data_IF_577634037972
#
_entry.id   IF_577634037972
#
_cell.length_a   1.000
_cell.length_b   1.000
_cell.length_c   1.000
_cell.angle_alpha   90.00
_cell.angle_beta   90.00
_cell.angle_gamma   90.00
#
_symmetry.space_group_name_H-M   'P 1'
#
loop_
_entity.id
_entity.type
_entity.pdbx_description
1 polymer ?
#
# COMPACT_ATOMS: atom_id res chain seq x y z
N UNK A 1 24.24 -48.70 21.54
CA UNK A 1 24.07 -47.12 21.84
C UNK A 1 23.18 -46.61 20.15
N UNK A 2 22.09 -46.45 21.12
CA UNK A 2 20.66 -46.36 20.10
C UNK A 2 21.40 -44.68 18.74
N UNK A 3 21.88 -45.48 17.83
CA UNK A 3 21.76 -44.71 16.37
C UNK A 3 19.97 -43.95 16.21
N UNK A 4 20.09 -42.54 16.95
CA UNK A 4 18.56 -42.11 16.55
C UNK A 4 18.79 -41.43 15.75
N UNK A 5 18.56 -41.77 14.25
CA UNK A 5 18.70 -41.07 12.97
C UNK A 5 17.59 -39.86 13.14
N UNK A 6 18.11 -38.28 12.81
CA UNK A 6 17.09 -37.85 12.85
C UNK A 6 15.90 -37.64 11.69
N UNK A 7 14.67 -37.85 12.79
CA UNK A 7 13.73 -38.06 12.10
C UNK A 7 13.56 -37.09 11.29
N UNK A 8 13.06 -37.74 10.04
CA UNK A 8 13.02 -36.34 8.74
C UNK A 8 11.63 -35.86 9.44
N UNK A 9 11.48 -34.54 9.04
CA UNK A 9 10.40 -34.02 9.90
C UNK A 9 9.11 -34.34 8.74
N UNK A 10 8.43 -34.97 9.16
CA UNK A 10 7.01 -35.21 8.15
C UNK A 10 6.43 -33.98 7.94
N UNK A 11 6.19 -33.84 6.21
CA UNK A 11 5.30 -32.99 5.70
C UNK A 11 4.62 -31.90 6.43
N UNK A 12 4.94 -30.86 6.43
CA UNK A 12 4.00 -29.79 6.92
C UNK A 12 3.19 -29.09 6.09
N UNK A 13 1.86 -29.18 6.24
CA UNK A 13 0.59 -29.58 6.16
C UNK A 13 0.65 -27.50 5.29
N UNK A 14 0.01 -27.42 4.26
CA UNK A 14 0.65 -25.79 3.76
C UNK A 14 -0.38 -24.71 4.57
N UNK A 15 -1.00 -25.04 5.73
CA UNK A 15 -1.42 -24.12 6.70
C UNK A 15 -0.04 -24.04 7.80
N UNK A 16 0.45 -25.32 8.06
CA UNK A 16 1.59 -25.15 8.96
C UNK A 16 2.99 -23.74 8.45
N UNK A 17 3.15 -24.56 7.10
CA UNK A 17 4.03 -23.52 6.38
C UNK A 17 3.63 -21.84 6.56
N UNK A 18 2.28 -21.74 6.15
CA UNK A 18 2.29 -20.04 6.34
C UNK A 18 2.15 -19.75 7.50
N UNK A 19 1.83 -20.34 8.23
CA UNK A 19 1.92 -19.57 10.11
C UNK A 19 3.40 -20.03 10.61
N UNK A 20 4.41 -21.11 10.19
CA UNK A 20 5.14 -20.73 10.23
C UNK A 20 6.63 -19.19 9.73
N UNK A 21 5.73 -18.92 8.34
CA UNK A 21 6.12 -17.55 7.94
C UNK A 21 5.64 -16.23 8.33
N UNK A 22 4.10 -16.65 8.94
CA UNK A 22 3.79 -15.46 10.00
C UNK A 22 4.60 -15.13 10.96
N UNK A 23 5.23 -16.70 11.64
CA UNK A 23 5.99 -16.15 12.69
C UNK A 23 7.07 -15.85 12.69
N UNK A 24 7.42 -15.85 11.59
CA UNK A 24 8.99 -15.48 11.26
C UNK A 24 8.97 -14.64 10.61
N UNK A 25 7.80 -13.28 9.87
CA UNK A 25 7.99 -12.26 9.35
C UNK A 25 7.19 -11.41 10.14
N UNK A 26 6.65 -11.82 11.65
CA UNK A 26 5.80 -10.89 12.22
C UNK A 26 5.12 -10.04 10.73
N UNK A 27 3.93 -10.06 10.59
CA UNK A 27 3.51 -9.12 9.50
C UNK A 27 2.94 -8.02 10.82
N UNK A 28 2.79 -7.09 10.57
CA UNK A 28 2.26 -5.86 11.24
C UNK A 28 1.88 -4.77 10.33
N UNK A 29 0.68 -3.77 10.99
CA UNK A 29 -0.24 -2.54 10.13
C UNK A 29 -0.14 -1.94 11.22
N UNK A 30 0.57 -0.82 11.44
CA UNK A 30 -0.25 0.20 12.05
C UNK A 30 0.57 1.64 11.50
N UNK A 31 -0.61 2.28 11.47
CA UNK A 31 -0.79 3.67 10.88
C UNK A 31 -1.30 4.28 12.08
N UNK A 32 -0.81 5.63 12.35
CA UNK A 32 -1.66 6.55 13.09
C UNK A 32 -2.62 7.39 12.18
N UNK A 33 -3.97 7.86 12.39
CA UNK A 33 -4.29 9.06 11.94
C UNK A 33 -3.77 9.69 10.75
N UNK A 34 -2.63 10.42 10.99
CA UNK A 34 -1.68 11.56 10.37
C UNK A 34 -0.90 10.95 9.14
N UNK A 35 -0.63 9.70 9.40
CA UNK A 35 -0.14 8.87 8.12
C UNK A 35 -1.13 8.04 7.01
N UNK A 36 -2.28 7.58 8.03
CA UNK A 36 -3.08 7.40 7.42
C UNK A 36 -4.27 8.42 6.27
N UNK A 37 -3.39 9.83 6.54
CA UNK A 37 -3.76 10.90 5.95
C UNK A 37 -3.04 11.20 4.70
N UNK A 38 -1.60 10.76 5.18
CA UNK A 38 -0.28 10.70 4.27
C UNK A 38 -0.73 10.01 3.15
N UNK A 39 -1.03 8.55 3.37
CA UNK A 39 -1.23 7.35 2.29
C UNK A 39 -2.69 7.91 1.48
N UNK A 40 -3.11 8.48 2.01
CA UNK A 40 -4.57 8.77 1.31
C UNK A 40 -4.55 10.37 0.12
N UNK A 41 -3.22 11.22 0.56
CA UNK A 41 -2.99 12.16 0.38
C UNK A 41 -2.19 11.54 -0.99
N UNK A 42 -1.27 10.86 -1.05
CA UNK A 42 -0.41 10.24 -2.26
C UNK A 42 -0.81 8.83 -2.99
N UNK A 43 -2.41 8.42 -2.43
CA UNK A 43 -3.05 8.08 -3.26
C UNK A 43 -4.08 8.89 -4.58
N UNK A 44 -4.34 10.12 -3.74
CA UNK A 44 -5.34 11.37 -4.85
C UNK A 44 -4.08 11.84 -5.59
N UNK A 45 -3.12 12.06 -5.02
CA UNK A 45 -1.90 12.64 -6.08
C UNK A 45 -1.63 11.97 -7.56
N UNK A 46 -1.50 10.69 -7.54
CA UNK A 46 -1.57 10.15 -8.72
C UNK A 46 -3.05 10.34 -9.55
N UNK A 47 -3.98 10.34 -9.08
CA UNK A 47 -5.15 10.61 -9.57
C UNK A 47 -5.56 11.87 -10.61
N UNK A 48 -4.97 12.86 -9.90
CA UNK A 48 -5.02 13.80 -10.74
C UNK A 48 -3.60 14.26 -11.66
N UNK A 49 -2.84 13.58 -11.76
CA UNK A 49 -1.78 13.42 -12.51
C UNK A 49 -1.79 12.61 -13.97
N UNK A 50 -2.40 11.61 -13.29
CA UNK A 50 -3.04 10.43 -14.76
C UNK A 50 -4.17 11.10 -15.53
N UNK A 51 -5.27 11.74 -14.75
CA UNK A 51 -6.62 12.31 -15.45
C UNK A 51 -7.34 10.78 -15.52
N UNK A 52 -6.87 9.62 -15.24
CA UNK A 52 -8.38 8.93 -15.47
C UNK A 52 -9.21 9.09 -14.31
N UNK A 53 -10.46 9.19 -14.33
CA UNK A 53 -12.02 8.76 -14.09
C UNK A 53 -11.86 8.01 -12.83
N UNK A 54 -12.15 8.02 -11.86
CA UNK A 54 -12.35 7.09 -10.31
C UNK A 54 -12.96 5.45 -11.18
N UNK A 55 -13.31 5.40 -11.97
CA UNK A 55 -14.12 4.17 -12.18
C UNK A 55 -13.50 2.70 -13.62
N UNK A 56 -12.53 2.99 -13.70
CA UNK A 56 -12.22 2.21 -14.30
C UNK A 56 -11.24 1.39 -13.31
N UNK A 57 -11.88 -0.30 -13.87
CA UNK A 57 -11.21 -1.63 -13.02
C UNK A 57 -9.59 -1.94 -13.20
N UNK A 58 -9.14 -1.13 -14.09
CA UNK A 58 -7.67 -0.97 -14.36
C UNK A 58 -7.00 -0.40 -14.28
N UNK A 59 -6.60 0.26 -13.00
CA UNK A 59 -5.48 0.97 -12.26
C UNK A 59 -4.14 0.40 -12.82
N UNK A 60 -3.60 0.21 -13.68
CA UNK A 60 -2.44 -0.45 -14.14
C UNK A 60 -1.50 0.08 -14.66
N UNK A 61 -1.30 1.56 -14.43
CA UNK A 61 0.26 2.90 -14.68
C UNK A 61 -0.11 3.34 -12.73
N UNK A 62 0.61 2.60 -11.71
CA UNK A 62 1.19 3.32 -10.63
C UNK A 62 1.79 4.36 -11.42
N UNK A 63 1.80 5.47 -11.06
CA UNK A 63 3.19 6.86 -10.63
C UNK A 63 3.32 6.42 -9.46
N UNK A 64 4.55 6.24 -10.09
CA UNK A 64 5.86 6.11 -8.61
C UNK A 64 6.09 7.72 -8.40
N UNK A 65 6.64 7.94 -7.03
CA UNK A 65 6.80 9.10 -6.73
C UNK A 65 8.11 8.99 -6.25
N UNK A 66 9.30 10.04 -6.50
CA UNK A 66 10.79 10.64 -6.21
C UNK A 66 10.33 10.76 -4.55
N UNK A 67 11.51 10.88 -3.73
CA UNK A 67 11.72 11.10 -2.61
C UNK A 67 11.48 12.22 -2.41
N UNK A 68 11.36 13.53 -3.46
CA UNK A 68 11.29 15.03 -2.99
C UNK A 68 9.62 14.96 -3.49
N UNK A 69 8.63 14.55 -4.31
CA UNK A 69 7.82 14.29 -4.41
C UNK A 69 6.56 13.56 -2.93
N UNK A 70 7.25 12.91 -2.53
CA UNK A 70 6.60 12.02 -1.38
C UNK A 70 6.59 13.04 0.09
N UNK A 71 8.43 13.73 -0.11
CA UNK A 71 8.51 15.08 1.34
C UNK A 71 7.26 16.02 1.07
N UNK A 72 7.16 16.50 -0.65
CA UNK A 72 6.43 17.67 -0.48
C UNK A 72 4.70 17.31 -0.56
N UNK A 73 4.21 16.19 -1.06
CA UNK A 73 2.86 15.61 -0.34
C UNK A 73 2.60 16.00 1.12
N UNK A 74 3.59 14.99 1.67
CA UNK A 74 3.48 14.71 3.45
C UNK A 74 3.67 16.26 3.72
N UNK A 75 4.39 17.67 3.59
CA UNK A 75 4.20 18.60 3.95
C UNK A 75 3.03 18.99 3.68
N UNK A 76 2.49 19.23 2.57
CA UNK A 76 1.26 19.51 2.06
C UNK A 76 -0.18 19.53 3.05
N UNK A 77 -0.04 17.67 3.75
CA UNK A 77 -0.84 17.54 4.63
C UNK A 77 -0.41 17.62 6.17
N UNK A 78 1.03 17.93 6.61
CA UNK A 78 1.27 18.49 7.59
C UNK A 78 0.82 20.05 7.81
N UNK A 79 0.70 20.41 7.03
CA UNK A 79 0.32 22.24 6.85
C UNK A 79 -1.34 22.17 7.33
N UNK A 80 -1.65 20.88 6.75
CA UNK A 80 -3.63 21.40 7.01
C UNK A 80 -3.85 20.39 8.42
N UNK A 81 -2.93 19.92 8.86
CA UNK A 81 -3.27 19.30 10.00
C UNK A 81 -2.97 20.02 11.21
N UNK A 82 -1.97 21.19 10.87
CA UNK A 82 -1.21 21.93 11.94
C UNK A 82 -0.20 20.99 12.95
N UNK A 83 0.15 20.59 12.09
CA UNK A 83 1.45 19.58 13.06
C UNK A 83 3.26 20.31 12.91
N UNK A 84 3.82 19.95 13.31
CA UNK A 84 5.13 21.23 13.99
C UNK A 84 6.03 21.06 12.35
N UNK A 85 6.33 22.23 11.87
CA UNK A 85 6.81 21.71 10.57
C UNK A 85 8.39 21.81 10.87
N UNK A 86 8.65 22.13 11.79
CA UNK A 86 10.55 21.54 12.52
C UNK A 86 10.68 20.33 12.28
N UNK A 87 9.62 19.35 12.28
CA UNK A 87 10.08 17.99 12.81
C UNK A 87 9.17 17.03 11.55
N UNK A 88 8.84 17.68 10.43
CA UNK A 88 7.96 17.28 9.14
C UNK A 88 9.13 16.30 8.42
N UNK A 89 10.51 16.76 8.11
CA UNK A 89 11.39 15.86 7.98
C UNK A 89 11.76 14.59 8.02
N UNK A 90 11.61 14.49 9.38
CA UNK A 90 11.89 13.66 10.15
C UNK A 90 10.83 12.64 10.39
N UNK A 91 9.43 13.00 10.66
CA UNK A 91 8.27 12.18 9.85
C UNK A 91 7.87 11.56 8.85
N UNK A 92 8.58 12.06 7.83
CA UNK A 92 8.19 12.15 6.54
C UNK A 92 8.92 10.80 6.14
N UNK A 93 10.57 10.84 6.59
CA UNK A 93 11.61 9.88 6.61
C UNK A 93 11.02 8.56 7.43
N UNK A 94 10.08 8.69 8.78
CA UNK A 94 10.02 7.70 9.64
C UNK A 94 9.15 6.96 9.26
N UNK A 95 7.58 7.94 8.01
CA UNK A 95 6.81 7.28 7.64
C UNK A 95 6.66 6.48 5.90
N UNK A 96 7.72 6.68 5.33
CA UNK A 96 8.08 5.85 3.99
C UNK A 96 8.98 5.22 4.56
N UNK A 97 10.13 4.67 5.68
CA UNK A 97 10.47 3.73 6.09
C UNK A 97 9.09 2.55 6.40
N UNK A 98 8.91 3.08 7.42
CA UNK A 98 7.19 2.22 7.96
C UNK A 98 6.74 1.96 7.18
N UNK A 99 6.28 2.79 6.23
CA UNK A 99 5.24 2.06 4.92
C UNK A 99 6.32 1.27 4.16
N UNK A 100 7.20 1.00 3.93
CA UNK A 100 7.98 -0.06 3.39
C UNK A 100 8.03 -1.27 4.02
N UNK A 101 8.31 -0.98 5.19
CA UNK A 101 8.78 -2.29 6.08
C UNK A 101 7.43 -2.82 6.63
N UNK A 102 5.99 -2.89 6.18
CA UNK A 102 4.59 -2.92 6.94
C UNK A 102 4.12 -3.23 5.18
N UNK A 103 4.82 -2.89 4.03
CA UNK A 103 4.28 -3.43 2.63
C UNK A 103 3.34 -2.54 2.23
N UNK A 104 3.10 -1.34 2.86
CA UNK A 104 2.15 -0.31 2.19
C UNK A 104 2.76 0.54 0.80
N UNK A 105 3.84 0.79 0.98
CA UNK A 105 5.01 1.47 -0.06
C UNK A 105 5.84 -0.10 -0.61
N UNK A 106 6.38 0.12 -1.80
CA UNK A 106 7.00 -0.37 -2.67
C UNK A 106 8.51 0.44 -3.09
N UNK A 107 9.53 0.26 -3.35
CA UNK A 107 10.83 0.45 -4.04
C UNK A 107 10.65 0.26 -4.93
N UNK A 108 10.57 0.86 -6.72
CA UNK A 108 10.73 0.58 -7.68
C UNK A 108 11.73 0.89 -8.66
N UNK A 109 12.98 0.50 -9.13
CA UNK A 109 14.61 0.90 -9.47
C UNK A 109 14.76 2.17 -9.11
N UNK A 110 16.50 1.82 -8.95
CA UNK A 110 17.31 2.82 -9.24
C UNK A 110 17.63 3.71 -10.46
N UNK A 111 16.71 4.80 -10.62
CA UNK A 111 17.47 5.57 -11.94
C UNK A 111 18.31 5.85 -11.86
N UNK A 112 19.45 6.29 -12.76
CA UNK A 112 20.70 6.97 -12.63
C UNK A 112 20.46 8.65 -12.42
N UNK A 113 19.25 8.91 -12.97
CA UNK A 113 18.87 10.28 -12.13
C UNK A 113 18.13 10.29 -10.42
N UNK A 114 17.99 9.12 -10.35
CA UNK A 114 17.56 9.12 -8.80
C UNK A 114 18.16 7.88 -7.62
N UNK A 115 18.56 8.17 -7.04
CA UNK A 115 19.82 7.33 -5.90
C UNK A 115 18.80 7.06 -4.74
N UNK A 116 17.67 7.20 -4.69
CA UNK A 116 16.69 7.07 -4.00
C UNK A 116 15.73 5.97 -3.99
N UNK A 117 15.71 5.74 -5.43
CA UNK A 117 14.38 4.84 -6.10
C UNK A 117 12.97 5.49 -6.09
N UNK A 118 12.08 4.95 -6.66
CA UNK A 118 10.62 5.50 -6.68
C UNK A 118 9.61 4.49 -6.11
N UNK A 119 8.88 4.95 -4.67
CA UNK A 119 7.53 4.63 -4.16
C UNK A 119 6.73 4.32 -4.65
N UNK A 120 6.25 3.23 -4.85
CA UNK A 120 4.84 3.40 -5.45
C UNK A 120 3.72 2.42 -4.33
N UNK A 121 2.72 3.00 -4.03
CA UNK A 121 1.58 2.56 -3.45
C UNK A 121 1.38 1.06 -4.10
N UNK A 122 1.09 -0.19 -2.85
CA UNK A 122 0.87 -1.12 -2.79
C UNK A 122 -0.70 -1.63 -3.18
N UNK A 123 -1.22 -2.82 -3.35
CA UNK A 123 -2.37 -3.07 -3.89
C UNK A 123 -2.96 -2.82 -2.11
N UNK A 124 -2.31 -3.07 -1.58
CA UNK A 124 -2.38 -3.40 0.37
C UNK A 124 -3.00 -1.58 0.58
N UNK A 125 -2.21 -0.94 0.25
CA UNK A 125 -2.71 0.47 0.60
C UNK A 125 -3.60 0.94 -0.30
N UNK A 126 -3.92 0.74 -1.37
CA UNK A 126 -5.26 0.67 -2.32
C UNK A 126 -6.61 0.39 -1.51
N UNK A 127 -6.31 -0.86 -1.16
CA UNK A 127 -7.92 -1.39 -0.78
C UNK A 127 -7.80 -1.36 0.86
N UNK A 128 -6.66 -0.57 1.42
CA UNK A 128 -6.78 -0.04 2.83
C UNK A 128 -7.93 1.17 2.68
N UNK A 129 -7.27 2.31 1.89
CA UNK A 129 -7.81 3.31 1.12
C UNK A 129 -9.02 3.34 0.71
N UNK A 130 -9.70 2.52 -0.23
CA UNK A 130 -11.27 2.22 -0.85
C UNK A 130 -12.25 2.36 -0.07
N UNK A 131 -12.37 2.32 1.13
CA UNK A 131 -13.92 2.52 1.59
C UNK A 131 -14.20 4.16 1.41
N UNK A 132 -12.74 5.01 1.94
CA UNK A 132 -12.72 6.14 1.58
C UNK A 132 -12.62 7.05 0.53
N UNK A 133 -12.77 6.78 -1.05
CA UNK A 133 -12.96 6.70 -2.34
C UNK A 133 -14.16 6.47 -2.68
N UNK A 134 -14.88 5.92 -2.38
CA UNK A 134 -16.32 5.66 -2.68
C UNK A 134 -17.46 6.84 -2.47
N UNK A 135 -17.22 7.61 -3.51
CA UNK A 135 -18.64 8.64 -3.39
C UNK A 135 -19.61 8.03 -2.85
N UNK A 136 -20.40 8.48 -2.11
CA UNK A 136 -21.73 8.06 -1.68
C UNK A 136 -22.90 8.39 -2.81
N UNK A 137 -22.21 8.17 -4.32
CA UNK A 137 -23.18 7.59 -5.21
C UNK A 137 -23.40 6.22 -5.52
N UNK A 138 -24.57 5.90 -4.59
CA UNK A 138 -25.13 5.18 -4.77
C UNK A 138 -26.05 4.54 -6.29
N UNK A 139 -25.98 5.63 -7.09
CA UNK A 139 -26.59 5.66 -8.30
C UNK A 139 -26.32 5.14 -9.70
N UNK A 140 -25.38 3.84 -9.29
CA UNK A 140 -24.61 3.19 -10.72
C UNK A 140 -24.46 1.86 -10.22
N UNK A 141 -25.02 1.50 -9.43
CA UNK A 141 -24.23 -0.11 -8.63
C UNK A 141 -25.07 -1.13 -10.18
N UNK A 142 -24.33 -0.89 -10.59
CA UNK A 142 -24.27 -2.40 -11.79
C UNK A 142 -25.36 -3.74 -11.28
N UNK A 143 -26.13 -4.09 -11.12
CA UNK A 143 -27.13 -5.26 -10.46
C UNK A 143 -26.11 -6.18 -10.18
N UNK A 144 -26.47 -7.14 -9.38
CA UNK A 144 -25.95 -8.46 -9.46
C UNK A 144 -26.21 -9.14 -10.56
N UNK A 145 -27.56 -9.19 -11.22
CA UNK A 145 -28.21 -9.55 -12.50
C UNK A 145 -27.04 -9.22 -13.76
N UNK A 146 -26.94 -7.73 -13.92
CA UNK A 146 -26.01 -7.53 -15.12
C UNK A 146 -24.57 -8.40 -15.04
N UNK A 147 -23.99 -8.38 -13.52
CA UNK A 147 -22.96 -9.16 -13.58
C UNK A 147 -22.79 -10.52 -13.83
N UNK A 148 -23.99 -11.44 -13.79
CA UNK A 148 -24.18 -12.59 -13.91
C UNK A 148 -24.14 -12.92 -15.38
N UNK A 149 -25.68 -11.75 -16.02
CA UNK A 149 -25.44 -11.47 -17.34
C UNK A 149 -24.23 -11.71 -18.20
N UNK A 150 -23.30 -11.46 -17.63
CA UNK A 150 -21.62 -11.30 -18.20
C UNK A 150 -21.05 -12.44 -18.25
N UNK A 151 -20.79 -13.30 -17.16
CA UNK A 151 -20.29 -14.21 -16.86
C UNK A 151 -20.96 -15.94 -17.79
N UNK A 152 -21.88 -15.76 -17.93
CA UNK A 152 -23.23 -16.19 -19.24
C UNK A 152 -22.68 -16.17 -20.34
N UNK A 153 -21.92 -15.80 -20.84
CA UNK A 153 -21.06 -15.31 -22.31
C UNK A 153 -19.89 -15.69 -22.36
#
# INVERSE_FOLDING_TARGET
MDNVAPTSQQFTSPLSCVLLKISKYQPNLHLTPNEFSYLAAMAMWGMEESGVESNSEHYFVQSGYDETTCHSIIRYVDERINEDPNTSDVRVNNFLKRALEQGLLSLAGMSVADVGGTYRLTQLAHDLLKPFQQSDELDDKETLSQRYLRIDQ
#
